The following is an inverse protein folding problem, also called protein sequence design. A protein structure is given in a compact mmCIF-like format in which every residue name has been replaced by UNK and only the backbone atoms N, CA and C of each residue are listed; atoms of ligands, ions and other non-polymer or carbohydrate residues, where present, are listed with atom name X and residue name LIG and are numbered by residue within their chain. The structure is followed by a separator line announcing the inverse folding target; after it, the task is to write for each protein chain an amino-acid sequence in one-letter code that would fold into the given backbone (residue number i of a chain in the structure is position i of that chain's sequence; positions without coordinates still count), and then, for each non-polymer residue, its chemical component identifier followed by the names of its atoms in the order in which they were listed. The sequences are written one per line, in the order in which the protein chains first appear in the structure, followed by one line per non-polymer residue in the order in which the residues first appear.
data_IF_310819511039
#
_entry.id   IF_310819511039
#
_cell.length_a   1.000
_cell.length_b   1.000
_cell.length_c   1.000
_cell.angle_alpha   90.00
_cell.angle_beta   90.00
_cell.angle_gamma   90.00
#
_symmetry.space_group_name_H-M   'P 1'
#
loop_
_entity.id
_entity.type
_entity.pdbx_description
1 polymer ?
#
# COMPACT_ATOMS: atom_id res chain seq x y z
N UNK A 1 -11.83 16.15 7.51
CA UNK A 1 -10.70 16.65 7.11
C UNK A 1 -10.08 17.65 8.17
N UNK A 2 -10.30 18.89 8.52
CA UNK A 2 -9.92 19.83 9.40
C UNK A 2 -9.74 19.36 11.06
N UNK A 3 -10.01 18.06 11.77
CA UNK A 3 -10.24 18.21 12.77
C UNK A 3 -9.50 16.73 13.04
N UNK A 4 -8.64 16.10 11.74
CA UNK A 4 -7.52 15.15 11.79
C UNK A 4 -6.15 16.02 11.73
N UNK A 5 -5.21 15.34 12.38
CA UNK A 5 -4.14 15.33 12.23
C UNK A 5 -3.61 14.72 11.06
N UNK A 6 -2.28 14.84 10.59
CA UNK A 6 -1.91 14.15 9.22
C UNK A 6 -0.68 13.78 9.30
N UNK A 7 -0.56 12.65 9.21
CA UNK A 7 0.94 11.99 9.52
C UNK A 7 1.36 11.58 7.49
N UNK A 8 2.44 12.29 6.95
CA UNK A 8 2.69 12.00 5.45
C UNK A 8 4.22 11.45 5.45
N UNK A 9 4.02 10.53 4.99
CA UNK A 9 5.39 9.83 4.31
C UNK A 9 5.40 10.04 2.64
N UNK A 10 5.88 11.17 2.13
CA UNK A 10 5.93 11.88 0.84
C UNK A 10 6.77 10.72 -0.23
N UNK A 11 8.00 10.03 0.64
CA UNK A 11 8.69 8.87 -0.49
C UNK A 11 8.92 8.00 0.83
N UNK A 12 8.45 7.01 0.35
CA UNK A 12 8.64 4.88 1.50
C UNK A 12 9.84 4.60 1.06
N UNK A 13 10.39 5.28 -0.37
CA UNK A 13 11.58 4.62 -0.96
C UNK A 13 12.81 5.54 -1.83
N UNK A 14 13.38 6.27 -0.82
CA UNK A 14 13.92 7.20 -1.82
C UNK A 14 14.98 6.82 -2.90
N UNK A 15 15.59 5.47 -2.28
CA UNK A 15 16.72 5.36 -3.30
C UNK A 15 16.26 4.38 -4.61
N UNK A 16 14.83 4.19 -4.61
CA UNK A 16 14.09 3.32 -5.33
C UNK A 16 13.95 4.41 -6.31
N UNK A 17 13.32 5.51 -5.71
CA UNK A 17 12.86 6.66 -6.54
C UNK A 17 13.96 7.11 -7.37
N UNK A 18 14.88 7.56 -6.66
CA UNK A 18 16.32 8.13 -7.19
C UNK A 18 16.30 7.42 -8.30
N UNK A 19 16.63 5.85 -8.87
CA UNK A 19 16.62 4.87 -9.60
C UNK A 19 15.96 4.98 -10.62
N UNK A 20 14.30 5.32 -10.69
CA UNK A 20 13.61 5.32 -11.54
C UNK A 20 14.04 6.53 -12.76
N UNK A 21 14.55 7.74 -11.92
CA UNK A 21 14.80 8.79 -12.88
C UNK A 21 16.32 8.67 -12.94
N UNK A 22 16.99 8.18 -13.19
CA UNK A 22 18.73 7.75 -13.25
C UNK A 22 18.78 6.70 -14.05
N UNK A 23 18.45 5.78 -13.83
CA UNK A 23 19.11 4.10 -14.55
C UNK A 23 17.67 3.36 -15.01
N UNK A 24 16.38 3.00 -14.32
CA UNK A 24 15.51 2.17 -14.54
C UNK A 24 14.25 2.87 -14.05
N UNK A 25 13.29 3.56 -14.95
CA UNK A 25 12.20 3.51 -15.03
C UNK A 25 11.05 3.13 -14.18
N UNK A 26 11.63 1.93 -14.54
CA UNK A 26 10.30 0.68 -13.82
C UNK A 26 10.69 -0.43 -13.03
N UNK A 27 11.55 0.22 -12.02
CA UNK A 27 12.24 -0.37 -10.87
C UNK A 27 11.21 -0.10 -10.06
N UNK A 28 10.97 -1.26 -9.21
CA UNK A 28 9.82 -1.12 -8.19
C UNK A 28 9.91 -1.56 -6.63
N UNK A 29 11.99 -2.24 -6.33
CA UNK A 29 12.21 -2.56 -5.21
C UNK A 29 12.83 -1.00 -4.67
N UNK A 30 13.56 -1.57 -3.24
CA UNK A 30 14.56 -0.49 -2.68
C UNK A 30 15.86 -0.63 -3.79
N UNK A 31 16.91 -0.20 -3.23
CA UNK A 31 17.98 -0.41 -4.06
C UNK A 31 19.28 -0.98 -2.90
N UNK A 32 18.90 -1.65 -1.70
CA UNK A 32 19.46 -2.40 -1.27
C UNK A 32 20.61 -3.72 -2.34
N UNK A 33 21.65 -3.67 -1.49
CA UNK A 33 23.20 -4.65 -2.30
C UNK A 33 22.38 -6.01 -2.63
N UNK A 34 23.10 -6.75 -3.29
CA UNK A 34 22.94 -8.11 -3.55
C UNK A 34 22.93 -8.80 -2.58
N UNK A 35 22.32 -9.99 -2.30
CA UNK A 35 22.74 -11.26 -1.51
C UNK A 35 24.13 -11.62 -1.51
N UNK A 36 24.67 -12.05 -1.07
CA UNK A 36 25.97 -13.37 -1.05
C UNK A 36 25.49 -13.95 -2.29
N UNK A 37 26.24 -14.51 -3.51
CA UNK A 37 25.81 -15.12 -3.84
C UNK A 37 24.77 -14.88 -5.07
N UNK A 38 24.08 -13.66 -4.99
CA UNK A 38 22.98 -13.06 -5.93
C UNK A 38 23.47 -12.10 -7.10
N UNK A 39 23.00 -11.56 -8.14
CA UNK A 39 23.43 -10.37 -8.84
C UNK A 39 22.29 -9.70 -8.63
N UNK A 40 21.22 -9.72 -8.21
CA UNK A 40 20.15 -8.91 -8.34
C UNK A 40 19.90 -7.84 -6.53
N UNK A 41 19.80 -6.55 -7.12
CA UNK A 41 19.56 -6.26 -6.08
C UNK A 41 18.14 -5.56 -5.30
N UNK A 42 17.76 -5.48 -4.38
CA UNK A 42 17.09 -4.69 -3.83
C UNK A 42 15.62 -5.64 -3.20
N UNK A 43 14.83 -4.85 -2.47
CA UNK A 43 13.45 -6.02 -1.48
C UNK A 43 12.27 -4.86 -2.25
N UNK A 44 11.35 -5.94 -1.96
CA UNK A 44 9.99 -5.16 -2.29
C UNK A 44 9.55 -4.76 -0.57
N UNK A 45 9.29 -3.51 -0.33
CA UNK A 45 9.46 -3.00 0.70
C UNK A 45 8.04 -3.75 1.07
N UNK A 46 6.72 -3.48 0.58
CA UNK A 46 5.55 -3.83 0.66
C UNK A 46 4.98 -5.55 0.84
N UNK A 47 6.34 -5.81 0.82
CA UNK A 47 6.60 -8.08 1.04
C UNK A 47 7.34 -7.91 2.51
N UNK A 48 7.88 -6.92 3.14
CA UNK A 48 8.83 -6.74 3.94
C UNK A 48 8.35 -6.56 5.37
N UNK A 49 7.08 -6.08 5.60
CA UNK A 49 6.58 -6.29 7.11
C UNK A 49 6.00 -7.28 7.32
N UNK A 50 6.21 -7.34 8.93
CA UNK A 50 5.64 -8.67 9.86
C UNK A 50 4.28 -9.64 9.86
N UNK A 51 3.62 -8.52 9.35
CA UNK A 51 2.23 -9.29 9.02
C UNK A 51 2.19 -10.30 7.89
N UNK A 52 1.74 -11.93 7.93
CA UNK A 52 2.12 -12.60 7.02
C UNK A 52 3.34 -13.25 6.14
N UNK A 53 4.60 -12.29 7.22
CA UNK A 53 5.73 -12.64 5.98
C UNK A 53 5.83 -13.86 6.07
N UNK A 54 6.93 -14.18 4.88
CA UNK A 54 6.74 -15.60 4.20
C UNK A 54 6.02 -16.00 3.37
N UNK A 55 4.88 -15.15 3.02
CA UNK A 55 3.83 -15.71 2.19
C UNK A 55 4.49 -14.45 0.53
N UNK A 56 4.96 -15.00 0.42
CA UNK A 56 5.56 -14.34 -0.89
C UNK A 56 6.95 -15.08 -1.54
N UNK A 57 7.41 -14.35 -2.73
CA UNK A 57 9.11 -15.25 -3.36
C UNK A 57 10.10 -14.57 -2.88
N UNK A 58 10.68 -15.88 -2.27
CA UNK A 58 12.22 -16.13 -1.77
C UNK A 58 13.44 -15.53 -2.60
N UNK A 59 13.34 -15.66 -3.67
CA UNK A 59 14.04 -15.42 -4.74
C UNK A 59 14.23 -13.90 -4.98
N UNK A 60 15.62 -13.23 -4.73
CA UNK A 60 16.35 -12.15 -5.20
C UNK A 60 16.11 -11.90 -5.93
N UNK A 61 16.14 -12.14 -6.94
CA UNK A 61 15.64 -11.51 -8.72
C UNK A 61 14.31 -11.45 -8.73
N UNK A 62 13.43 -11.80 -8.35
CA UNK A 62 12.02 -11.75 -8.06
C UNK A 62 11.34 -10.26 -7.43
N UNK A 63 10.69 -9.35 -8.50
CA UNK A 63 9.92 -8.05 -8.66
C UNK A 63 9.38 -8.09 -6.89
N UNK A 64 8.88 -9.10 -6.42
CA UNK A 64 8.11 -9.03 -5.34
C UNK A 64 8.88 -9.63 -4.46
N UNK A 65 10.72 -9.39 -4.27
CA UNK A 65 11.02 -10.65 -3.34
C UNK A 65 10.77 -9.81 -1.81
N UNK A 66 10.66 -10.91 -0.87
CA UNK A 66 9.93 -10.26 0.32
C UNK A 66 11.30 -10.06 1.10
N UNK A 67 13.00 -9.87 0.95
CA UNK A 67 13.67 -9.99 1.55
C UNK A 67 14.32 -11.07 2.62
N UNK A 68 15.23 -11.09 3.65
CA UNK A 68 15.64 -12.33 4.44
C UNK A 68 14.71 -12.44 5.97
N UNK A 69 14.65 -10.99 6.34
CA UNK A 69 13.58 -11.82 7.25
C UNK A 69 12.48 -10.56 7.22
N UNK A 70 11.65 -10.46 8.45
CA UNK A 70 11.07 -9.04 8.02
C UNK A 70 11.17 -7.94 8.55
N UNK A 71 10.94 -6.74 8.16
CA UNK A 71 12.02 -5.62 8.47
C UNK A 71 13.19 -5.56 8.22
N UNK A 72 13.84 -6.43 7.64
CA UNK A 72 15.46 -6.16 7.34
C UNK A 72 15.82 -4.99 6.28
N UNK A 73 14.83 -4.19 5.88
CA UNK A 73 15.24 -2.67 4.71
C UNK A 73 14.99 -1.81 6.01
N UNK A 74 16.19 -0.68 5.83
CA UNK A 74 15.82 0.32 6.45
C UNK A 74 14.74 1.22 6.54
N UNK A 75 14.13 1.36 5.26
CA UNK A 75 12.61 1.74 4.77
C UNK A 75 11.75 1.00 5.79
N UNK A 76 11.70 -0.31 5.81
CA UNK A 76 10.09 -0.75 6.37
C UNK A 76 10.31 -0.46 7.62
N UNK A 77 11.57 -0.70 8.09
CA UNK A 77 12.08 -0.37 9.55
C UNK A 77 11.90 0.96 10.17
N UNK A 78 12.81 2.30 9.37
CA UNK A 78 11.64 3.26 9.87
C UNK A 78 10.43 3.63 9.65
N UNK A 79 9.59 2.99 8.95
CA UNK A 79 7.78 2.95 8.77
C UNK A 79 7.56 2.35 9.86
N UNK A 80 7.54 0.86 10.38
CA UNK A 80 7.40 0.37 11.11
C UNK A 80 7.56 0.81 12.60
N UNK A 81 8.65 1.38 13.07
CA UNK A 81 9.20 2.03 14.07
C UNK A 81 8.22 3.33 14.04
N UNK A 82 8.37 4.15 13.41
CA UNK A 82 7.79 5.72 13.29
C UNK A 82 6.05 5.41 13.36
N UNK A 83 5.67 4.48 12.72
CA UNK A 83 4.03 3.93 12.90
C UNK A 83 3.56 3.41 14.63
N UNK A 84 4.68 2.58 15.24
CA UNK A 84 4.63 2.05 16.81
C UNK A 84 4.84 3.42 17.56
N UNK A 85 5.44 4.04 17.15
CA UNK A 85 5.64 5.66 17.98
C UNK A 85 4.60 6.68 18.15
N UNK A 86 3.29 6.70 17.22
CA UNK A 86 2.41 7.13 17.10
C UNK A 86 1.25 6.60 17.55
N UNK A 87 1.18 5.41 17.24
CA UNK A 87 -0.35 4.72 17.02
C UNK A 87 -1.17 4.66 18.42
N UNK A 88 -0.26 4.97 19.70
CA UNK A 88 -0.95 4.68 20.54
C UNK A 88 -2.03 6.41 21.06
N UNK A 89 -1.52 7.29 20.21
CA UNK A 89 -2.12 8.87 20.20
C UNK A 89 -3.43 8.83 19.21
N UNK A 90 -4.19 7.76 19.15
CA UNK A 90 -5.50 7.31 18.66
C UNK A 90 -5.55 7.75 17.02
N UNK A 91 -4.12 6.90 16.25
CA UNK A 91 -4.32 6.84 14.66
C UNK A 91 -5.20 6.24 14.36
N UNK A 92 -6.49 7.06 13.90
CA UNK A 92 -7.74 5.97 13.49
C UNK A 92 -7.64 5.18 11.53
N UNK A 93 -7.07 6.02 10.72
CA UNK A 93 -6.78 5.47 9.49
C UNK A 93 -5.66 5.48 8.96
N UNK A 94 -5.47 4.75 8.16
CA UNK A 94 -3.72 4.67 7.55
C UNK A 94 -3.65 4.57 6.08
N UNK A 95 -3.03 5.09 5.27
CA UNK A 95 -3.55 4.10 3.74
C UNK A 95 -2.13 4.35 3.06
N UNK A 96 -1.82 3.46 2.34
CA UNK A 96 -0.86 3.08 1.40
C UNK A 96 -1.11 3.41 0.52
N UNK A 97 -0.50 4.44 -0.31
CA UNK A 97 -0.83 4.62 -1.79
C UNK A 97 0.53 3.84 -2.64
N UNK A 98 -0.38 3.24 -4.20
CA UNK A 98 0.06 2.61 -4.60
C UNK A 98 -0.35 3.26 -5.93
N UNK A 99 0.46 2.98 -7.39
CA UNK A 99 -0.69 2.47 -8.60
C UNK A 99 0.38 1.23 -9.44
N UNK A 100 -0.89 0.58 -10.20
CA UNK A 100 -2.05 0.96 -10.76
C UNK A 100 -3.05 0.06 -10.75
N UNK A 101 -4.62 0.70 -10.94
CA UNK A 101 -5.92 -0.47 -10.36
C UNK A 101 -6.68 -0.42 -9.95
N UNK A 102 -7.16 1.18 -10.21
CA UNK A 102 -7.92 1.98 -9.45
C UNK A 102 -8.91 0.80 -8.77
N UNK A 103 -8.71 0.92 -7.26
CA UNK A 103 -8.58 -0.31 -6.55
C UNK A 103 -8.26 0.10 -4.77
N UNK A 104 -9.00 0.46 -4.23
CA UNK A 104 -8.91 0.16 -2.41
C UNK A 104 -8.87 -1.19 -1.97
N UNK A 105 -8.14 -1.75 -1.28
CA UNK A 105 -7.51 -3.33 -0.85
C UNK A 105 -7.64 -2.85 0.68
N UNK A 106 -8.70 -3.75 1.40
CA UNK A 106 -8.86 -3.96 2.99
C UNK A 106 -8.11 -5.22 3.27
N UNK A 107 -7.45 -5.10 4.63
CA UNK A 107 -6.81 -6.41 5.34
C UNK A 107 -7.54 -7.74 5.31
N UNK A 108 -7.01 -8.95 5.58
CA UNK A 108 -5.91 -8.64 5.58
C UNK A 108 -5.54 -9.63 3.84
N UNK A 109 -4.27 -9.62 3.95
CA UNK A 109 -4.07 -9.80 2.10
C UNK A 109 -3.30 -11.39 2.25
N UNK A 110 -2.98 -11.68 3.56
CA UNK A 110 -2.13 -13.41 3.06
C UNK A 110 -2.91 -14.43 3.70
N UNK A 111 -3.82 -14.39 4.44
CA UNK A 111 -4.43 -15.65 5.14
C UNK A 111 -6.18 -15.78 4.40
N UNK A 112 -6.99 -16.53 4.46
CA UNK A 112 -8.08 -16.75 4.31
C UNK A 112 -9.59 -15.44 4.47
N UNK A 113 -10.74 -15.74 4.47
CA UNK A 113 -11.22 -14.62 4.41
C UNK A 113 -11.27 -13.65 5.54
N UNK A 114 -10.93 -12.12 5.42
CA UNK A 114 -10.49 -11.42 6.49
C UNK A 114 -11.24 -11.70 7.67
N UNK A 115 -10.30 -11.32 8.50
CA UNK A 115 -11.15 -11.65 10.20
C UNK A 115 -11.06 -10.55 11.14
N UNK A 116 -10.66 -9.64 10.18
CA UNK A 116 -10.58 -7.98 10.34
C UNK A 116 -12.37 -7.44 11.08
N UNK A 117 -12.27 -7.16 12.33
CA UNK A 117 -13.57 -6.72 12.75
C UNK A 117 -14.33 -5.66 12.13
N UNK A 118 -14.09 -4.80 11.92
CA UNK A 118 -14.26 -3.81 11.10
C UNK A 118 -14.82 -3.81 9.52
N UNK A 119 -14.86 -5.08 9.06
CA UNK A 119 -14.27 -5.48 7.42
C UNK A 119 -15.42 -4.46 6.83
N UNK A 120 -16.88 -4.86 7.28
CA UNK A 120 -18.44 -4.63 6.81
C UNK A 120 -18.66 -3.23 6.44
N UNK A 121 -18.26 -2.79 7.88
CA UNK A 121 -18.05 -1.20 8.14
C UNK A 121 -16.81 -0.26 7.26
N UNK A 122 -15.82 -1.03 7.28
CA UNK A 122 -14.86 -0.74 5.86
C UNK A 122 -15.13 -0.48 4.39
N UNK A 123 -15.74 -1.61 4.26
CA UNK A 123 -16.58 -1.75 3.13
C UNK A 123 -17.86 -0.76 2.68
N UNK A 124 -18.25 -0.13 3.34
CA UNK A 124 -19.73 0.40 3.62
C UNK A 124 -18.60 1.90 3.19
N UNK A 125 -17.75 2.33 3.67
CA UNK A 125 -17.24 3.61 4.00
C UNK A 125 -16.13 3.27 2.56
N UNK A 126 -15.71 2.57 1.74
CA UNK A 126 -15.07 2.56 0.81
C UNK A 126 -16.35 2.70 -0.41
N UNK A 127 -17.60 2.25 0.05
CA UNK A 127 -18.80 1.99 -1.84
C UNK A 127 -18.77 3.79 -1.30
N UNK A 128 -19.20 4.10 -0.49
CA UNK A 128 -19.67 5.36 -0.01
C UNK A 128 -18.56 6.68 -0.96
N UNK A 129 -17.00 6.25 -0.38
CA UNK A 129 -16.06 7.14 -1.20
C UNK A 129 -15.72 6.80 -2.71
N UNK A 130 -16.27 5.56 -3.19
CA UNK A 130 -15.97 4.77 -4.20
C UNK A 130 -16.93 5.77 -5.44
N UNK A 131 -18.14 5.78 -5.04
CA UNK A 131 -19.01 6.32 -5.85
C UNK A 131 -18.75 7.72 -6.06
N UNK A 132 -18.45 8.25 -4.70
CA UNK A 132 -17.93 10.06 -5.13
C UNK A 132 -16.58 10.37 -5.97
N UNK A 133 -15.72 9.23 -6.13
CA UNK A 133 -14.35 9.35 -6.90
C UNK A 133 -14.66 9.43 -8.78
N UNK A 134 -15.62 10.14 -8.99
CA UNK A 134 -15.52 10.06 -10.66
C UNK A 134 -14.43 11.36 -11.50
N UNK A 135 -13.83 11.16 -12.27
CA UNK A 135 -14.29 9.79 -13.04
C UNK A 135 -13.93 8.37 -13.31
N UNK A 136 -13.03 8.43 -12.54
CA UNK A 136 -12.58 6.80 -12.30
C UNK A 136 -13.11 6.13 -11.68
N UNK A 137 -13.70 5.23 -11.77
CA UNK A 137 -15.02 3.91 -11.17
C UNK A 137 -13.81 3.16 -10.42
N UNK A 138 -13.49 3.35 -8.91
CA UNK A 138 -12.82 2.89 -8.06
C UNK A 138 -13.66 1.39 -7.78
N UNK A 139 -12.77 0.02 -7.52
CA UNK A 139 -13.13 -1.19 -6.94
C UNK A 139 -12.92 -0.92 -6.10
N UNK A 140 -13.29 -1.79 -4.76
CA UNK A 140 -13.15 -2.42 -3.12
C UNK A 140 -12.67 -3.82 -2.79
N UNK A 141 -12.33 -4.07 -2.22
CA UNK A 141 -12.02 -5.16 -1.66
C UNK A 141 -11.01 -6.08 -0.82
N UNK A 142 -11.06 -7.27 -0.87
CA UNK A 142 -9.62 -7.96 -0.64
C UNK A 142 -8.72 -8.29 -1.47
N UNK A 143 -7.46 -8.19 -1.18
CA UNK A 143 -6.66 -8.43 -2.30
C UNK A 143 -6.83 -9.57 -3.00
N UNK A 144 -7.52 -10.51 -2.63
CA UNK A 144 -7.21 -11.92 -2.97
C UNK A 144 -9.00 -12.34 -4.09
N UNK A 145 -9.82 -11.41 -3.60
CA UNK A 145 -10.62 -11.30 -4.61
C UNK A 145 -10.37 -10.82 -5.91
N UNK A 146 -9.14 -9.76 -6.15
CA UNK A 146 -8.15 -9.68 -6.97
C UNK A 146 -8.06 -10.56 -8.52
N UNK A 147 -8.28 -10.52 -9.93
CA UNK A 147 -7.84 -11.58 -10.39
C UNK A 147 -6.18 -11.71 -10.40
N UNK A 148 -5.81 -11.19 -10.25
CA UNK A 148 -3.62 -10.94 -10.29
C UNK A 148 -3.72 -11.48 -8.88
N UNK A 149 -4.46 -11.75 -7.66
CA UNK A 149 -3.93 -12.59 -6.77
C UNK A 149 -4.71 -13.87 -5.95
N UNK A 150 -5.85 -14.03 -7.01
CA UNK A 150 -6.82 -14.84 -6.67
C UNK A 150 -6.13 -16.16 -6.06
N UNK A 151 -6.19 -16.83 -4.97
CA UNK A 151 -6.08 -17.75 -4.19
C UNK A 151 -4.51 -17.85 -3.86
N UNK A 152 -3.77 -17.10 -3.96
CA UNK A 152 -2.60 -17.16 -3.36
C UNK A 152 -2.28 -16.58 -2.14
N UNK A 153 -2.80 -15.32 -2.10
CA UNK A 153 -2.60 -14.44 -1.53
C UNK A 153 -1.24 -13.55 -0.97
N UNK A 154 -1.20 -12.20 -0.25
CA UNK A 154 0.31 -11.90 -0.35
C UNK A 154 0.59 -11.43 1.54
N UNK A 155 1.89 -11.44 1.65
CA UNK A 155 2.58 -11.46 2.99
C UNK A 155 3.31 -10.14 2.94
N UNK A 156 3.03 -9.63 4.11
CA UNK A 156 4.18 -8.38 4.12
C UNK A 156 3.90 -6.89 4.14
N UNK A 157 2.42 -7.38 4.19
CA UNK A 157 2.15 -5.68 3.40
C UNK A 157 2.18 -4.83 4.29
N UNK A 158 2.29 -3.38 4.12
CA UNK A 158 1.94 -2.16 5.22
C UNK A 158 1.00 -2.28 5.89
N UNK A 159 -0.32 -2.28 4.92
CA UNK A 159 -2.26 -2.17 5.59
C UNK A 159 -1.96 -3.18 6.08
N UNK A 160 -1.13 -4.78 5.97
CA UNK A 160 -1.85 -5.69 6.92
C UNK A 160 -1.00 -5.24 8.53
N UNK A 161 0.30 -4.33 8.45
CA UNK A 161 0.86 -4.68 9.24
C UNK A 161 0.59 -3.08 10.33
N UNK A 162 -0.66 -2.10 9.59
CA UNK A 162 -1.46 -0.94 10.05
C UNK A 162 -2.41 -1.81 10.94
N UNK A 163 -3.64 -2.46 10.15
CA UNK A 163 -4.25 -3.41 10.82
C UNK A 163 -3.99 -4.19 12.04
N UNK A 164 -2.29 -4.75 12.43
CA UNK A 164 -1.70 -5.51 13.32
C UNK A 164 -1.37 -4.27 14.39
N UNK A 165 -1.35 -3.25 14.06
CA UNK A 165 -0.69 -2.64 15.06
C UNK A 165 -1.90 -1.94 15.27
N UNK A 166 -3.49 -2.30 15.25
CA UNK A 166 -4.43 -1.96 15.96
C UNK A 166 -5.66 -0.53 15.15
N UNK A 167 -4.90 -0.06 14.03
CA UNK A 167 -5.56 0.54 13.18
C UNK A 167 -6.82 0.43 12.92
N UNK A 168 -7.71 0.78 13.03
CA UNK A 168 -8.86 0.50 12.81
C UNK A 168 -9.42 0.93 10.91
N UNK A 169 -9.20 1.62 10.46
CA UNK A 169 -9.23 1.81 9.07
C UNK A 169 -8.13 1.80 8.13
N UNK A 170 -7.48 0.61 8.12
CA UNK A 170 -6.00 0.43 7.16
C UNK A 170 -6.63 0.10 5.35
N UNK A 171 -6.02 0.85 4.75
CA UNK A 171 -6.29 0.87 3.32
C UNK A 171 -5.00 0.21 2.52
N UNK A 172 -4.57 -0.34 1.09
CA UNK A 172 -4.45 -0.14 0.40
C UNK A 172 -4.99 0.67 -0.85
N UNK A 173 -4.61 2.14 -1.68
CA UNK A 173 -5.18 2.67 -2.37
C UNK A 173 -4.52 2.67 -3.61
N UNK A 174 -4.95 1.82 -4.73
CA UNK A 174 -4.21 1.56 -5.54
C UNK A 174 -4.47 2.99 -7.37
N UNK A 175 -3.93 3.78 -6.91
CA UNK A 175 -4.07 4.71 -7.67
C UNK A 175 -4.46 4.71 -9.59
N UNK A 176 -5.18 5.75 -10.42
CA UNK A 176 -5.01 5.03 -11.75
C UNK A 176 -4.13 4.76 -12.36
N UNK A 177 -4.17 4.15 -13.85
CA UNK A 177 -5.55 3.94 -14.43
C UNK A 177 -5.87 2.13 -14.16
N UNK A 178 -6.01 1.75 -14.83
CA UNK A 178 -6.56 -0.02 -14.99
C UNK A 178 -5.48 -0.52 -16.21
N UNK A 179 -4.14 0.27 -16.42
CA UNK A 179 -3.26 -0.22 -17.70
C UNK A 179 -3.26 0.51 -18.91
N UNK A 180 -3.72 1.44 -18.55
CA UNK A 180 -3.96 2.23 -20.23
C UNK A 180 -2.31 3.29 -19.97
N UNK A 181 -1.98 3.91 -19.30
CA UNK A 181 -1.15 4.43 -18.55
C UNK A 181 -0.11 3.44 -18.09
N UNK A 182 -0.54 2.86 -17.18
CA UNK A 182 0.15 2.61 -16.14
C UNK A 182 0.86 3.03 -14.85
N UNK A 183 1.97 2.86 -14.97
CA UNK A 183 3.30 3.24 -14.13
C UNK A 183 3.74 4.76 -15.04
N UNK A 184 3.15 4.73 -16.32
CA UNK A 184 3.99 6.10 -16.86
C UNK A 184 2.54 7.10 -17.16
N UNK A 185 1.84 7.30 -16.32
CA UNK A 185 0.81 8.31 -16.19
C UNK A 185 1.11 9.53 -16.69
N UNK A 186 0.67 10.16 -17.44
CA UNK A 186 0.81 11.65 -17.92
C UNK A 186 0.46 12.71 -16.93
N UNK A 187 1.85 13.77 -16.68
CA UNK A 187 1.85 14.06 -15.86
C UNK A 187 0.91 15.47 -15.88
N UNK A 188 -0.03 16.02 -16.64
CA UNK A 188 -1.50 16.37 -16.76
C UNK A 188 -2.41 16.23 -15.76
N UNK A 189 -2.32 14.91 -15.44
CA UNK A 189 -3.52 13.69 -14.65
C UNK A 189 -3.32 13.96 -13.56
N UNK A 190 -2.13 14.96 -12.75
CA UNK A 190 -1.49 14.59 -11.45
C UNK A 190 -2.83 15.09 -10.85
N UNK A 191 -3.25 16.49 -11.37
CA UNK A 191 -3.65 17.88 -10.66
C UNK A 191 -5.66 16.53 -10.49
N UNK A 192 -5.91 16.52 -11.59
CA UNK A 192 -7.04 15.42 -11.57
C UNK A 192 -7.06 14.73 -10.57
N UNK A 193 -5.90 13.83 -10.53
CA UNK A 193 -5.86 12.51 -9.52
C UNK A 193 -5.61 13.04 -7.97
N UNK A 194 -5.40 14.26 -8.18
CA UNK A 194 -5.31 14.76 -6.78
C UNK A 194 -6.92 15.24 -6.11
N UNK A 195 -7.39 16.17 -6.85
CA UNK A 195 -8.81 16.21 -6.82
C UNK A 195 -9.70 15.24 -5.85
N UNK A 196 -9.69 13.78 -7.15
CA UNK A 196 -10.60 13.13 -6.60
C UNK A 196 -9.66 11.94 -5.41
N UNK A 197 -8.82 11.94 -5.10
CA UNK A 197 -7.96 11.41 -4.15
C UNK A 197 -8.65 12.49 -2.61
N UNK A 198 -8.43 13.31 -2.90
CA UNK A 198 -9.10 14.53 -2.21
C UNK A 198 -10.61 14.42 -1.43
N UNK A 199 -11.56 14.25 -2.48
CA UNK A 199 -12.87 13.38 -2.76
C UNK A 199 -13.14 12.32 -1.86
N UNK A 200 -12.10 11.49 -2.19
CA UNK A 200 -12.44 9.73 -1.51
C UNK A 200 -12.03 10.13 -0.20
N UNK A 201 -10.99 10.78 0.21
CA UNK A 201 -10.79 10.81 1.54
C UNK A 201 -11.24 12.01 2.21
N UNK A 202 -11.86 12.68 1.53
CA UNK A 202 -13.06 13.67 2.56
C UNK A 202 -14.23 13.06 2.65
N UNK A 203 -14.86 11.67 1.91
CA UNK A 203 -15.73 10.86 2.11
C UNK A 203 -15.26 9.43 3.12
N UNK A 204 -14.35 9.01 3.30
CA UNK A 204 -14.35 7.91 4.24
C UNK A 204 -14.03 9.08 5.91
N UNK A 205 -13.25 10.36 5.47
CA UNK A 205 -13.01 11.12 6.99
C UNK A 205 -14.55 11.52 7.42
N UNK A 206 -15.44 11.61 6.85
CA UNK A 206 -16.76 11.88 7.06
C UNK A 206 -17.84 10.92 7.85
N UNK A 207 -17.30 9.60 7.63
CA UNK A 207 -17.38 8.54 8.67
C UNK A 207 -16.54 8.41 10.07
N UNK A 208 -15.90 8.86 10.45
CA UNK A 208 -15.07 9.00 11.50
C UNK A 208 -15.61 9.96 12.52
N UNK A 209 -16.52 10.11 12.90
CA UNK A 209 -17.18 11.27 13.54
C UNK A 209 -18.23 10.77 14.16
#
# INVERSE_FOLDING_TARGET
MKKFQWHIIPNANPDGYHFTRTEDRFWSKNRRNPDKGSKCSGVNLNRNFPSGFGKGPKNPCARAYIGKYPLSEPETKAIADYVKSIVHNNVIMALSFHCFGQTLFTPFAYDGPSSHPLLELMHTMLEDATHHMLPNYYQYGLVRTYLRYKNEGIGGTSMDFYADQGIPFAYTWELPDMGQHGMLMPSRKIQEIGKEVMTGLSRMTAWIY
#
